data_IF_200074772127
#
_entry.id   IF_200074772127
#
_cell.length_a   1.000
_cell.length_b   1.000
_cell.length_c   1.000
_cell.angle_alpha   90.00
_cell.angle_beta   90.00
_cell.angle_gamma   90.00
#
_symmetry.space_group_name_H-M   'P 1'
#
loop_
_entity.id
_entity.type
_entity.pdbx_description
1 polymer ?
#
# COMPACT_ATOMS: atom_id res chain seq x y z
N UNK A 1 13.53 -7.12 7.00
CA UNK A 1 13.57 -6.99 5.74
C UNK A 1 12.09 -6.17 5.27
N UNK A 2 12.61 -5.55 4.84
CA UNK A 2 10.97 -4.30 4.06
C UNK A 2 10.69 -4.98 2.76
N UNK A 3 9.59 -5.22 3.00
CA UNK A 3 9.02 -5.74 1.55
C UNK A 3 9.41 -4.59 0.39
N UNK A 4 10.32 -4.63 -0.28
CA UNK A 4 10.64 -4.13 -1.90
C UNK A 4 9.87 -4.20 -2.86
N UNK A 5 9.16 -3.25 -3.60
CA UNK A 5 8.53 -3.53 -4.74
C UNK A 5 9.28 -3.34 -5.23
N UNK A 6 9.78 -4.37 -6.33
CA UNK A 6 10.91 -4.06 -7.14
C UNK A 6 10.17 -3.52 -8.85
N UNK A 7 11.17 -2.66 -9.47
CA UNK A 7 10.56 -1.93 -10.72
C UNK A 7 9.89 -2.61 -11.73
N UNK A 8 10.55 -4.53 -11.50
CA UNK A 8 10.17 -5.14 -12.32
C UNK A 8 9.83 -5.91 -11.39
N UNK A 9 8.65 -6.29 -11.04
CA UNK A 9 7.87 -7.84 -10.54
C UNK A 9 8.02 -8.79 -11.02
N UNK A 10 8.23 -9.92 -10.85
CA UNK A 10 8.61 -11.47 -11.09
C UNK A 10 6.75 -11.87 -10.94
N UNK A 11 6.59 -12.83 -12.35
CA UNK A 11 5.45 -12.85 -11.95
C UNK A 11 5.23 -14.18 -11.11
N UNK A 12 3.64 -14.65 -10.52
CA UNK A 12 3.31 -15.32 -9.24
C UNK A 12 4.51 -14.78 -7.50
N UNK A 13 4.61 -13.51 -7.52
CA UNK A 13 4.80 -12.91 -6.57
C UNK A 13 4.34 -11.95 -5.97
N UNK A 14 3.92 -11.99 -4.66
CA UNK A 14 3.10 -10.97 -3.81
C UNK A 14 4.01 -9.54 -3.35
N UNK A 15 3.78 -8.71 -3.95
CA UNK A 15 4.81 -7.24 -3.58
C UNK A 15 3.24 -6.40 -3.45
N UNK A 16 4.11 -5.92 -2.02
CA UNK A 16 3.17 -4.81 -1.34
C UNK A 16 3.75 -3.55 -1.28
N UNK A 17 2.95 -2.20 -2.02
CA UNK A 17 3.59 -1.42 -2.21
C UNK A 17 3.68 -0.45 -1.16
N UNK A 18 4.93 0.44 -1.32
CA UNK A 18 5.00 1.24 0.02
C UNK A 18 4.35 2.02 0.35
N UNK A 19 4.06 2.12 2.16
CA UNK A 19 3.13 2.91 2.68
C UNK A 19 3.87 4.10 2.97
N UNK A 20 3.75 5.22 2.93
CA UNK A 20 4.29 6.07 3.13
C UNK A 20 3.07 7.54 4.07
N UNK A 21 3.51 7.66 4.78
CA UNK A 21 3.08 7.98 6.43
C UNK A 21 2.59 9.93 6.28
N UNK A 22 2.99 10.55 5.15
CA UNK A 22 2.70 11.64 4.75
C UNK A 22 1.80 11.91 3.76
N UNK A 23 0.96 10.81 3.54
CA UNK A 23 0.02 10.43 2.99
C UNK A 23 -0.80 10.14 3.16
N UNK A 24 -1.93 9.97 4.09
CA UNK A 24 -2.72 8.90 4.97
C UNK A 24 -4.62 9.23 4.45
N UNK A 25 -5.56 8.47 4.01
CA UNK A 25 -6.42 8.90 4.62
C UNK A 25 -7.02 9.41 5.56
N UNK A 26 -8.20 9.86 5.91
CA UNK A 26 -8.77 10.20 6.83
C UNK A 26 -9.70 9.08 7.88
N UNK A 27 -9.72 9.20 8.97
CA UNK A 27 -10.30 8.32 9.86
C UNK A 27 -11.58 7.67 9.14
N UNK A 28 -12.15 8.15 8.65
CA UNK A 28 -13.63 8.03 8.28
C UNK A 28 -13.48 7.24 7.06
N UNK A 29 -12.18 7.57 6.21
CA UNK A 29 -12.43 7.14 4.55
C UNK A 29 -11.15 5.72 4.94
N UNK A 30 -10.73 5.65 6.12
CA UNK A 30 -9.61 4.55 6.07
C UNK A 30 -10.43 3.11 6.54
N UNK A 31 -11.61 3.68 7.55
CA UNK A 31 -12.44 2.74 7.82
C UNK A 31 -13.16 1.92 6.55
N UNK A 32 -13.70 2.81 5.82
CA UNK A 32 -14.33 2.16 4.40
C UNK A 32 -13.58 1.67 3.64
N UNK A 33 -12.43 1.94 3.52
CA UNK A 33 -11.16 1.38 2.26
C UNK A 33 -10.40 -0.16 3.45
N UNK A 34 -10.65 -0.02 4.64
CA UNK A 34 -10.08 -1.10 5.07
C UNK A 34 -8.31 -1.20 5.06
N UNK A 35 -7.79 0.56 4.57
CA UNK A 35 -6.34 0.63 4.87
C UNK A 35 -6.40 2.44 5.26
N UNK A 36 -5.39 2.64 5.67
CA UNK A 36 -5.57 4.41 5.39
C UNK A 36 -4.33 4.79 4.51
N UNK A 37 -3.90 3.66 4.08
CA UNK A 37 -2.39 4.16 3.34
C UNK A 37 -3.27 4.02 1.50
N UNK A 38 -3.04 5.42 1.13
CA UNK A 38 -4.01 4.93 -0.52
C UNK A 38 -2.83 3.83 -1.32
N UNK A 39 -1.76 4.12 -1.30
CA UNK A 39 -1.18 3.34 -2.26
C UNK A 39 -1.22 1.37 -2.25
N UNK A 40 -2.78 1.26 -1.20
CA UNK A 40 -2.98 -0.27 -1.40
C UNK A 40 -4.38 -0.34 -1.85
N UNK A 41 -5.39 0.68 -2.20
CA UNK A 41 -6.44 0.73 -3.09
C UNK A 41 -6.34 1.05 -4.46
N UNK A 42 -7.08 0.24 -5.02
CA UNK A 42 -7.17 -0.19 -6.69
C UNK A 42 -8.13 0.90 -7.04
#
# INVERSE_FOLDING_TARGET
MIPVMPVRPELARAYVPYQLYNKIFSAQESLKKGTVFPELVK
#
